data_IF_153823272229
#
_entry.id   IF_153823272229
#
_cell.length_a   1.000
_cell.length_b   1.000
_cell.length_c   1.000
_cell.angle_alpha   90.00
_cell.angle_beta   90.00
_cell.angle_gamma   90.00
#
_symmetry.space_group_name_H-M   'P 1'
#
loop_
_entity.id
_entity.type
_entity.pdbx_description
1 polymer ?
#
# COMPACT_ATOMS: atom_id res chain seq x y z
N UNK A 1 20.28 37.13 -50.32
CA UNK A 1 18.72 36.22 -49.63
C UNK A 1 19.23 34.90 -49.58
N UNK A 2 19.77 33.92 -50.58
CA UNK A 2 19.63 32.17 -50.86
C UNK A 2 20.83 31.96 -49.35
N UNK A 3 21.67 32.59 -48.80
CA UNK A 3 22.65 32.38 -47.62
C UNK A 3 21.82 32.25 -46.58
N UNK A 4 20.93 33.24 -46.51
CA UNK A 4 19.97 33.06 -45.05
C UNK A 4 19.08 32.02 -44.79
N UNK A 5 18.81 31.61 -45.86
CA UNK A 5 17.44 30.12 -46.17
C UNK A 5 18.12 29.19 -45.71
N UNK A 6 19.76 29.02 -45.92
CA UNK A 6 19.94 27.77 -45.83
C UNK A 6 20.50 27.94 -44.10
N UNK A 7 20.20 28.47 -43.81
CA UNK A 7 20.73 29.03 -42.48
C UNK A 7 19.91 29.00 -41.43
N UNK A 8 18.39 29.35 -41.74
CA UNK A 8 16.91 29.16 -41.33
C UNK A 8 16.94 27.70 -41.31
N UNK A 9 17.09 26.92 -42.40
CA UNK A 9 17.10 25.50 -42.44
C UNK A 9 17.26 24.59 -41.52
N UNK A 10 18.60 25.18 -41.65
CA UNK A 10 20.03 24.49 -41.01
C UNK A 10 19.56 24.44 -39.09
N UNK A 11 18.92 25.74 -39.20
CA UNK A 11 18.80 25.73 -37.70
C UNK A 11 17.58 25.08 -37.11
N UNK A 12 16.49 25.06 -37.96
CA UNK A 12 15.07 24.32 -37.71
C UNK A 12 15.62 22.96 -37.62
N UNK A 13 16.45 22.28 -38.64
CA UNK A 13 16.97 20.50 -38.46
C UNK A 13 17.80 20.66 -36.83
N UNK A 14 18.39 21.73 -36.51
CA UNK A 14 19.15 21.30 -35.27
C UNK A 14 18.58 21.47 -34.61
N UNK A 15 16.80 22.08 -34.57
CA UNK A 15 16.14 22.59 -33.19
C UNK A 15 15.11 21.27 -33.25
N UNK A 16 14.80 20.62 -34.58
CA UNK A 16 13.94 19.43 -34.77
C UNK A 16 14.73 18.44 -33.94
N UNK A 17 15.80 18.29 -34.45
CA UNK A 17 17.18 16.49 -33.73
C UNK A 17 17.04 16.74 -32.69
N UNK A 18 17.33 18.13 -31.53
CA UNK A 18 17.10 18.49 -30.03
C UNK A 18 16.01 18.40 -29.86
N UNK A 19 15.02 18.43 -30.01
CA UNK A 19 13.94 18.31 -29.86
C UNK A 19 13.34 17.07 -29.71
N UNK A 20 13.57 16.61 -30.57
CA UNK A 20 13.04 14.54 -30.66
C UNK A 20 14.54 14.03 -30.37
N UNK A 21 15.83 14.01 -30.30
CA UNK A 21 16.26 13.36 -28.76
C UNK A 21 15.76 12.48 -28.01
N UNK A 22 16.25 11.41 -28.03
CA UNK A 22 15.36 10.58 -26.86
C UNK A 22 15.92 11.12 -25.53
N UNK A 23 17.37 11.87 -25.52
CA UNK A 23 17.81 12.69 -24.30
C UNK A 23 16.81 14.10 -23.76
N UNK A 24 16.46 14.52 -24.79
CA UNK A 24 15.77 15.88 -24.48
C UNK A 24 14.08 15.53 -23.89
N UNK A 25 13.46 14.25 -24.21
CA UNK A 25 12.67 13.26 -23.57
C UNK A 25 13.20 13.01 -22.08
N UNK A 26 13.64 12.59 -21.70
CA UNK A 26 14.03 12.12 -20.78
C UNK A 26 14.49 13.44 -20.06
N UNK A 27 15.00 14.37 -20.38
CA UNK A 27 15.35 15.81 -19.84
C UNK A 27 13.52 16.67 -19.50
N UNK A 28 12.80 16.36 -20.07
CA UNK A 28 11.20 16.86 -20.34
C UNK A 28 10.83 16.06 -19.31
N UNK A 29 10.70 14.89 -19.03
CA UNK A 29 10.05 13.77 -17.97
C UNK A 29 10.67 14.05 -16.95
N UNK A 30 12.02 14.37 -16.89
CA UNK A 30 12.40 14.52 -15.28
C UNK A 30 12.52 15.91 -15.27
N UNK A 31 12.29 16.89 -15.99
CA UNK A 31 11.93 18.58 -14.96
C UNK A 31 10.47 18.52 -15.27
N UNK A 32 8.96 17.75 -15.66
CA UNK A 32 8.18 17.91 -15.79
C UNK A 32 7.97 16.70 -14.27
N UNK A 33 8.91 16.45 -13.90
CA UNK A 33 8.54 15.46 -12.47
C UNK A 33 9.35 16.08 -11.43
N UNK A 34 9.61 17.48 -11.51
CA UNK A 34 10.40 18.41 -10.62
C UNK A 34 9.55 20.10 -10.07
N UNK A 35 8.63 19.61 -9.47
CA UNK A 35 8.11 20.54 -8.56
C UNK A 35 6.99 20.00 -7.62
N UNK A 36 7.37 19.43 -6.07
CA UNK A 36 6.86 18.91 -5.16
C UNK A 36 7.18 18.07 -4.69
N UNK A 37 7.73 16.95 -5.07
CA UNK A 37 7.51 16.12 -4.23
C UNK A 37 9.05 15.21 -4.03
N UNK A 38 9.87 15.78 -4.50
CA UNK A 38 11.65 15.21 -3.84
C UNK A 38 12.09 15.44 -2.24
N UNK A 39 11.45 15.98 -1.44
CA UNK A 39 11.61 16.10 -0.08
C UNK A 39 11.04 15.08 0.33
N UNK A 40 9.61 14.46 0.04
CA UNK A 40 8.94 13.58 0.54
C UNK A 40 9.36 11.99 0.02
N UNK A 41 10.06 11.99 -1.81
CA UNK A 41 10.71 11.06 -1.74
C UNK A 41 12.06 10.65 -0.79
N UNK A 42 12.65 11.39 -0.47
CA UNK A 42 14.05 11.36 0.11
C UNK A 42 13.39 10.50 1.73
N UNK A 43 12.54 11.04 2.50
CA UNK A 43 11.81 10.44 3.58
C UNK A 43 11.11 9.22 3.00
N UNK A 44 11.08 9.04 2.42
CA UNK A 44 9.98 7.25 1.74
C UNK A 44 10.76 6.17 2.13
N UNK A 45 10.58 4.79 2.34
CA UNK A 45 10.75 4.07 2.24
C UNK A 45 9.93 3.53 0.75
N UNK A 46 10.58 2.90 -0.36
CA UNK A 46 9.92 2.52 -1.76
C UNK A 46 9.69 1.08 -1.14
N UNK A 47 8.64 0.65 -1.20
CA UNK A 47 8.18 -0.81 -1.93
C UNK A 47 7.22 -1.41 -2.97
N UNK A 48 7.83 -2.55 -3.45
CA UNK A 48 7.11 -2.96 -5.06
C UNK A 48 6.11 -3.64 -4.44
N UNK A 49 4.91 -3.44 -5.54
CA UNK A 49 3.77 -4.24 -5.41
C UNK A 49 3.37 -4.65 -6.57
N UNK A 50 2.55 -5.04 -6.73
CA UNK A 50 1.86 -6.13 -7.52
C UNK A 50 0.53 -5.52 -8.75
N UNK A 51 0.39 -5.05 -9.43
CA UNK A 51 -1.44 -4.29 -9.64
C UNK A 51 -1.93 -5.37 -9.85
N UNK A 52 -3.16 -5.65 -9.09
CA UNK A 52 -4.72 -6.07 -9.43
C UNK A 52 -5.39 -5.12 -10.48
N UNK A 53 -6.26 -5.87 -11.65
CA UNK A 53 -7.03 -5.27 -12.34
C UNK A 53 -8.42 -6.43 -12.79
N UNK A 54 -9.08 -6.03 -12.77
CA UNK A 54 -10.56 -6.71 -13.03
C UNK A 54 -10.31 -8.00 -13.58
N UNK A 55 -10.97 -9.11 -12.31
CA UNK A 55 -11.18 -10.44 -12.89
C UNK A 55 -9.83 -11.39 -13.52
N UNK A 56 -8.50 -10.86 -13.12
CA UNK A 56 -7.14 -11.18 -13.63
C UNK A 56 -6.42 -12.05 -12.45
N UNK A 57 -6.31 -13.35 -12.28
CA UNK A 57 -5.45 -14.22 -11.10
C UNK A 57 -4.06 -13.71 -11.42
N UNK A 58 -3.04 -13.54 -10.11
CA UNK A 58 -1.80 -13.08 -10.06
C UNK A 58 -1.50 -14.67 -9.38
N UNK A 59 -0.80 -15.39 -9.83
CA UNK A 59 -0.41 -16.26 -9.15
C UNK A 59 0.66 -16.02 -8.19
N UNK A 60 1.38 -16.50 -6.84
CA UNK A 60 2.54 -16.76 -6.17
C UNK A 60 3.44 -18.09 -5.71
N UNK A 61 4.64 -18.65 -5.69
CA UNK A 61 4.59 -19.45 -4.91
C UNK A 61 4.84 -19.40 -3.71
N UNK A 62 4.28 -20.43 -3.06
CA UNK A 62 4.24 -20.78 -1.77
C UNK A 62 5.67 -21.88 -1.66
N UNK A 63 6.22 -22.02 -0.50
CA UNK A 63 7.37 -22.46 0.03
C UNK A 63 6.94 -23.44 1.02
N UNK A 64 7.33 -24.87 1.23
CA UNK A 64 7.06 -25.98 2.06
C UNK A 64 6.91 -25.09 3.86
N UNK A 65 5.79 -25.52 4.52
CA UNK A 65 5.90 -25.11 5.76
C UNK A 65 5.45 -23.48 6.07
N UNK A 66 5.10 -22.94 5.56
CA UNK A 66 3.93 -21.66 5.83
C UNK A 66 3.12 -21.70 6.41
N UNK A 67 3.76 -21.42 7.84
CA UNK A 67 2.23 -20.74 9.02
C UNK A 67 1.01 -20.14 8.66
N UNK A 68 1.47 -18.88 7.94
CA UNK A 68 0.64 -17.30 7.77
C UNK A 68 1.46 -16.63 6.44
N UNK A 69 0.27 -16.76 5.77
CA UNK A 69 0.38 -15.26 4.46
C UNK A 69 0.13 -14.29 5.13
N UNK A 70 0.45 -13.10 5.16
CA UNK A 70 -0.25 -11.60 4.81
C UNK A 70 -0.16 -11.10 3.24
N UNK A 71 -1.75 -10.53 3.59
CA UNK A 71 -1.62 -9.57 2.51
C UNK A 71 -1.91 -8.45 2.72
N UNK A 72 -1.07 -7.62 2.11
CA UNK A 72 -1.57 -5.87 2.33
C UNK A 72 -1.22 -5.23 0.49
N UNK A 73 -2.57 -4.47 1.06
CA UNK A 73 -3.29 -3.95 -0.29
C UNK A 73 -3.10 -2.57 -0.07
N UNK A 74 -3.67 -1.57 -1.44
CA UNK A 74 -3.48 -0.30 -1.03
C UNK A 74 -4.77 -0.09 -2.67
N UNK A 75 -5.73 0.31 -2.49
CA UNK A 75 -6.55 0.54 -3.55
C UNK A 75 -6.44 1.70 -4.04
N UNK A 76 -6.12 1.87 -5.22
CA UNK A 76 -5.61 3.05 -6.01
C UNK A 76 -6.91 4.05 -6.58
N UNK A 77 -7.12 5.33 -7.11
CA UNK A 77 -7.89 6.22 -7.49
C UNK A 77 -7.38 7.03 -8.01
N UNK A 78 -7.79 8.10 -9.14
CA UNK A 78 -7.25 8.64 -9.60
C UNK A 78 -7.53 10.13 -8.93
N UNK A 79 -6.81 10.98 -9.24
CA UNK A 79 -6.62 12.62 -8.97
C UNK A 79 -8.27 13.25 -8.88
N UNK A 80 -8.52 13.11 -9.78
CA UNK A 80 -9.78 13.29 -10.03
C UNK A 80 -10.96 13.40 -9.89
N UNK A 81 -10.67 11.83 -9.00
CA UNK A 81 -12.14 11.41 -7.91
C UNK A 81 -11.36 11.50 -6.67
N UNK A 82 -10.10 11.96 -6.58
CA UNK A 82 -9.47 12.18 -5.15
C UNK A 82 -10.59 13.24 -4.48
N UNK A 83 -11.58 13.32 -3.69
CA UNK A 83 -12.41 13.98 -2.72
C UNK A 83 -11.74 14.34 -1.18
N UNK A 84 -10.80 15.30 -0.96
CA UNK A 84 -10.99 15.01 0.92
C UNK A 84 -12.21 14.73 1.38
N UNK A 85 -12.00 13.52 2.10
CA UNK A 85 -13.32 13.50 2.97
C UNK A 85 -13.51 12.43 4.04
N UNK A 86 -14.53 12.01 4.02
CA UNK A 86 -14.61 10.49 4.86
C UNK A 86 -15.13 9.29 3.82
N UNK A 87 -15.20 9.50 2.80
CA UNK A 87 -16.07 8.16 2.16
C UNK A 87 -14.56 7.20 2.10
N UNK A 88 -15.76 6.12 1.82
CA UNK A 88 -15.03 5.07 2.16
C UNK A 88 -15.45 4.05 1.08
N UNK A 89 -14.22 3.39 0.83
CA UNK A 89 -14.39 2.49 -0.70
C UNK A 89 -14.41 0.97 -0.54
N UNK A 90 -15.17 0.38 -1.39
CA UNK A 90 -15.05 -1.19 -1.28
C UNK A 90 -14.19 -2.01 -2.29
N UNK A 91 -13.88 -2.87 -1.72
CA UNK A 91 -13.79 -3.94 -3.15
C UNK A 91 -13.34 -5.37 -2.48
N UNK A 92 -13.24 -6.32 -3.30
CA UNK A 92 -13.60 -7.68 -2.78
C UNK A 92 -12.19 -8.30 -4.09
N UNK A 93 -11.22 -9.13 -2.78
CA UNK A 93 -10.12 -9.95 -3.72
C UNK A 93 -10.79 -11.44 -3.29
N UNK A 94 -10.25 -12.03 -4.22
CA UNK A 94 -10.62 -13.18 -4.70
C UNK A 94 -9.40 -14.24 -4.40
N UNK A 95 -8.99 -15.39 -3.87
CA UNK A 95 -8.49 -16.38 -3.10
C UNK A 95 -8.07 -17.45 -3.49
N UNK A 96 -7.23 -18.22 -4.27
CA UNK A 96 -7.35 -19.66 -3.80
C UNK A 96 -5.79 -20.25 -3.59
N UNK A 97 -5.72 -21.05 -2.66
CA UNK A 97 -4.42 -22.02 -2.29
C UNK A 97 -4.32 -23.21 -2.96
N UNK A 98 -3.49 -23.12 -3.79
CA UNK A 98 -3.57 -24.35 -4.52
C UNK A 98 -2.19 -25.38 -3.90
N UNK A 99 -2.49 -26.84 -3.95
CA UNK A 99 -1.13 -27.43 -3.95
C UNK A 99 -1.37 -29.20 -4.05
N UNK A 100 -0.95 -30.07 -3.47
CA UNK A 100 -0.58 -31.42 -3.81
C UNK A 100 -0.52 -32.08 -5.37
N UNK A 101 -0.59 -33.43 -5.50
CA UNK A 101 -0.35 -33.86 -6.84
C UNK A 101 -0.56 -33.29 -7.94
N UNK A 102 -2.09 -32.40 -8.05
CA UNK A 102 -2.78 -32.37 -9.38
C UNK A 102 -3.15 -30.57 -9.47
N UNK A 103 -2.48 -29.82 -8.67
CA UNK A 103 -2.41 -28.57 -8.05
C UNK A 103 -3.99 -28.09 -7.57
N UNK A 104 -4.68 -28.75 -6.99
CA UNK A 104 -6.22 -29.10 -5.89
C UNK A 104 -5.98 -27.54 -5.71
N UNK A 105 -7.40 -27.15 -5.62
CA UNK A 105 -7.62 -26.13 -4.33
C UNK A 105 -8.11 -26.51 -3.32
N UNK A 106 -6.97 -26.25 -1.46
CA UNK A 106 -6.97 -26.79 -0.72
C UNK A 106 -7.78 -26.04 0.16
N UNK A 107 -7.91 -24.15 -0.51
CA UNK A 107 -8.28 -23.49 -0.28
C UNK A 107 -8.91 -22.44 -0.96
N UNK A 108 -10.41 -21.65 -0.67
CA UNK A 108 -10.82 -20.55 -1.16
C UNK A 108 -11.34 -19.20 -0.56
N UNK A 109 -11.35 -18.07 -0.78
CA UNK A 109 -12.51 -17.46 -0.06
C UNK A 109 -12.63 -15.95 -0.88
N UNK A 110 -13.15 -15.04 -0.39
CA UNK A 110 -13.31 -13.72 -0.74
C UNK A 110 -13.59 -12.84 0.47
N UNK A 111 -12.61 -11.58 0.50
CA UNK A 111 -12.11 -11.01 1.83
C UNK A 111 -12.74 -9.72 0.80
N UNK A 112 -13.62 -9.15 1.89
CA UNK A 112 -14.26 -7.48 1.62
C UNK A 112 -13.15 -6.35 2.56
N UNK A 113 -12.95 -5.45 1.61
CA UNK A 113 -12.11 -4.40 1.94
C UNK A 113 -13.24 -3.34 2.06
N UNK A 114 -13.04 -2.46 2.95
CA UNK A 114 -13.02 -1.07 3.30
C UNK A 114 -12.07 -0.07 3.59
N UNK A 115 -12.09 0.78 2.55
CA UNK A 115 -10.99 1.46 2.72
C UNK A 115 -11.22 3.33 2.64
N UNK A 116 -10.54 3.85 2.59
CA UNK A 116 -10.32 5.55 2.54
C UNK A 116 -9.22 6.92 2.19
N UNK A 117 -9.28 7.74 1.72
CA UNK A 117 -8.01 8.40 1.62
C UNK A 117 -7.85 9.46 2.65
N UNK A 118 -6.99 8.97 3.43
CA UNK A 118 -6.53 9.97 4.31
C UNK A 118 -5.50 10.83 4.20
N UNK A 119 -5.65 12.36 4.12
CA UNK A 119 -4.68 13.20 3.96
C UNK A 119 -4.01 13.44 5.13
N UNK A 120 -2.98 13.84 5.34
CA UNK A 120 -2.36 14.12 6.90
C UNK A 120 -1.74 16.13 6.25
N UNK A 121 -1.60 16.75 7.12
CA UNK A 121 -1.33 18.12 7.19
C UNK A 121 0.79 17.98 8.35
N UNK A 122 1.19 18.34 7.12
CA UNK A 122 2.65 18.53 8.42
C UNK A 122 1.97 20.13 8.96
N UNK A 123 2.72 19.95 9.75
CA UNK A 123 2.33 21.26 11.18
C UNK A 123 3.50 22.27 10.92
N UNK A 124 4.81 22.31 10.03
CA UNK A 124 5.77 22.83 9.60
C UNK A 124 5.60 24.16 8.98
N UNK A 125 5.34 23.07 7.54
CA UNK A 125 4.99 23.50 5.76
C UNK A 125 3.38 23.65 5.74
N UNK A 126 2.80 23.53 6.61
CA UNK A 126 0.88 23.67 6.55
C UNK A 126 0.87 22.81 5.36
N UNK A 127 1.61 21.93 4.37
CA UNK A 127 1.03 20.82 3.09
C UNK A 127 0.24 19.98 3.26
N UNK A 128 -0.69 19.71 2.52
CA UNK A 128 -0.95 18.36 2.82
C UNK A 128 -0.63 17.31 1.77
N UNK A 129 -0.16 15.68 2.42
CA UNK A 129 -0.03 14.95 1.79
C UNK A 129 -0.54 13.38 2.22
N UNK A 130 -0.52 12.43 1.52
CA UNK A 130 -1.02 11.11 2.39
C UNK A 130 0.18 10.18 2.40
N UNK A 131 -0.05 9.17 3.01
CA UNK A 131 0.56 8.72 4.20
C UNK A 131 1.99 7.67 3.16
N UNK A 132 1.04 7.35 1.81
CA UNK A 132 2.01 6.86 0.85
C UNK A 132 1.80 7.25 -0.66
N UNK A 133 2.43 7.47 -1.47
CA UNK A 133 2.64 7.99 -2.83
C UNK A 133 2.89 6.79 -3.99
N UNK A 134 2.52 7.72 -5.43
CA UNK A 134 3.09 6.53 -6.36
C UNK A 134 3.72 7.56 -7.03
N UNK A 135 4.96 7.95 -7.79
CA UNK A 135 5.49 8.20 -8.94
C UNK A 135 4.67 9.15 -9.74
N UNK A 136 3.73 8.37 -10.01
CA UNK A 136 2.41 8.87 -11.17
C UNK A 136 1.93 9.79 -10.08
N UNK A 137 1.42 11.34 -10.69
CA UNK A 137 0.65 11.81 -9.80
C UNK A 137 -0.53 11.68 -9.74
N UNK A 138 -0.98 11.68 -11.43
CA UNK A 138 -2.63 11.02 -11.34
C UNK A 138 -3.33 10.01 -10.80
N UNK A 139 -2.03 8.96 -9.57
CA UNK A 139 -3.04 7.80 -8.92
C UNK A 139 -2.62 8.02 -8.02
N UNK A 140 -3.66 8.13 -6.78
CA UNK A 140 -3.26 8.07 -5.42
C UNK A 140 -3.52 6.91 -4.58
N UNK A 141 -2.71 6.01 -3.89
CA UNK A 141 -2.78 4.86 -3.30
C UNK A 141 -3.93 5.66 -1.93
N UNK A 142 -5.02 4.93 -1.62
CA UNK A 142 -5.59 4.71 -0.69
C UNK A 142 -5.38 4.44 0.67
N UNK A 143 -5.99 4.40 1.82
CA UNK A 143 -5.24 3.66 3.10
C UNK A 143 -4.97 2.18 2.92
N UNK A 144 -3.91 1.73 3.57
CA UNK A 144 -3.79 0.32 3.02
C UNK A 144 -4.69 -1.00 4.01
N UNK A 145 -4.85 -1.91 3.70
CA UNK A 145 -5.36 -2.62 4.39
C UNK A 145 -4.73 -4.17 4.35
N UNK A 146 -4.52 -4.98 5.70
CA UNK A 146 -4.29 -5.78 5.84
C UNK A 146 -5.04 -6.76 5.79
N UNK A 147 -4.84 -8.36 5.25
CA UNK A 147 -5.22 -9.74 5.69
C UNK A 147 -4.72 -10.60 5.68
N UNK A 148 -4.67 -11.50 6.97
CA UNK A 148 -3.53 -12.56 6.95
C UNK A 148 -4.66 -14.24 6.70
N UNK A 149 -3.89 -14.70 6.06
CA UNK A 149 -4.26 -16.42 5.35
C UNK A 149 -3.34 -17.43 6.79
N UNK A 150 -4.66 -17.85 7.43
CA UNK A 150 -3.73 -18.88 8.34
C UNK A 150 -3.55 -20.02 8.04
N UNK A 151 -2.72 -21.44 8.17
CA UNK A 151 -2.40 -22.35 7.79
C UNK A 151 -3.56 -23.49 8.86
N UNK A 152 -4.66 -23.30 8.70
CA UNK A 152 -5.80 -24.06 9.14
C UNK A 152 -6.03 -25.38 8.68
N UNK A 153 -5.73 -25.70 7.14
CA UNK A 153 -6.16 -26.77 6.68
C UNK A 153 -4.90 -28.05 6.13
N UNK A 154 -4.16 -26.91 5.68
CA UNK A 154 -2.90 -27.06 4.95
C UNK A 154 -2.01 -27.92 5.83
N UNK A 155 -1.99 -28.68 6.79
CA UNK A 155 -1.11 -29.76 7.56
C UNK A 155 -1.66 -30.72 7.14
N UNK A 156 -0.37 -31.57 7.42
CA UNK A 156 0.19 -32.92 6.83
C UNK A 156 0.42 -33.75 5.62
N UNK A 157 -0.78 -33.83 4.74
CA UNK A 157 -1.24 -34.69 3.58
C UNK A 157 -0.57 -33.91 2.30
N UNK A 158 -1.43 -32.77 2.19
CA UNK A 158 -1.36 -32.11 1.05
C UNK A 158 -0.45 -30.68 0.98
N UNK A 159 0.80 -30.19 0.85
CA UNK A 159 1.64 -29.17 0.66
C UNK A 159 0.96 -28.20 -0.08
N UNK A 160 0.16 -26.63 0.31
CA UNK A 160 0.34 -25.20 -0.50
C UNK A 160 1.38 -25.13 -1.45
N UNK A 161 1.47 -25.12 -2.48
CA UNK A 161 2.43 -24.87 -3.65
C UNK A 161 1.96 -23.49 -3.83
N UNK A 162 1.02 -22.99 -4.25
CA UNK A 162 0.58 -21.31 -5.11
C UNK A 162 -0.49 -21.11 -4.22
N UNK A 163 -0.30 -19.61 -3.87
CA UNK A 163 -1.41 -18.68 -3.77
C UNK A 163 -1.38 -17.95 -5.17
N UNK A 164 -3.37 -17.82 -5.34
CA UNK A 164 -3.94 -17.16 -6.21
C UNK A 164 -4.47 -15.80 -5.92
N UNK A 165 -4.73 -14.71 -6.52
CA UNK A 165 -5.21 -13.77 -6.01
C UNK A 165 -5.52 -13.06 -7.41
N UNK A 166 -6.77 -12.33 -7.11
CA UNK A 166 -7.61 -11.69 -7.89
C UNK A 166 -8.39 -10.34 -7.69
N UNK A 167 -8.58 -9.43 -8.49
CA UNK A 167 -9.70 -8.28 -8.23
C UNK A 167 -11.11 -8.72 -8.72
N UNK A 168 -11.89 -9.01 -7.82
CA UNK A 168 -13.42 -9.26 -8.06
C UNK A 168 -14.50 -8.34 -8.50
N UNK A 169 -14.35 -7.32 -7.36
CA UNK A 169 -15.13 -6.33 -7.13
C UNK A 169 -14.45 -4.95 -6.83
N UNK A 170 -14.94 -3.93 -7.09
CA UNK A 170 -14.64 -2.87 -6.49
C UNK A 170 -15.51 -1.57 -6.81
N UNK A 171 -15.43 -0.52 -5.98
CA UNK A 171 -16.27 0.90 -6.45
C UNK A 171 -15.88 1.56 -7.75
N UNK A 172 -16.69 2.67 -8.58
CA UNK A 172 -16.14 2.97 -9.52
C UNK A 172 -15.27 3.84 -9.77
N UNK A 173 -14.72 4.24 -8.57
CA UNK A 173 -13.86 5.25 -8.32
C UNK A 173 -12.80 4.74 -8.15
N UNK A 174 -12.14 3.37 -7.62
CA UNK A 174 -11.36 2.54 -7.56
C UNK A 174 -11.19 2.27 -8.36
N UNK A 175 -9.62 2.92 -9.21
CA UNK A 175 -9.03 2.03 -10.27
C UNK A 175 -9.00 0.80 -10.74
N UNK A 176 -7.55 0.61 -9.49
CA UNK A 176 -6.49 -0.94 -9.48
C UNK A 176 -6.52 -1.14 -7.67
N UNK A 177 -6.11 -2.32 -7.87
CA UNK A 177 -5.40 -2.28 -6.30
C UNK A 177 -4.02 -3.02 -6.16
N UNK A 178 -3.25 -2.10 -5.90
CA UNK A 178 -1.21 -2.39 -5.13
C UNK A 178 -1.70 -3.50 -4.26
N UNK A 179 -1.03 -4.76 -4.78
CA UNK A 179 -1.22 -5.91 -3.85
C UNK A 179 0.54 -6.40 -3.51
N UNK A 180 0.47 -6.25 -2.35
CA UNK A 180 1.88 -6.91 -1.73
C UNK A 180 2.00 -8.43 -0.82
N UNK A 181 2.34 -9.44 -1.13
CA UNK A 181 2.23 -10.66 -0.33
C UNK A 181 3.65 -11.12 0.33
N UNK A 182 3.35 -11.44 1.71
CA UNK A 182 4.53 -11.95 2.81
C UNK A 182 4.63 -12.89 3.11
N UNK A 183 5.37 -13.66 3.43
CA UNK A 183 4.89 -15.14 4.47
C UNK A 183 5.98 -14.74 5.74
N UNK A 184 5.85 -15.68 6.62
CA UNK A 184 7.03 -15.63 8.08
C UNK A 184 7.30 -16.73 7.25
N UNK A 185 9.22 -16.07 7.51
CA UNK A 185 10.31 -17.09 7.49
C UNK A 185 10.54 -17.68 9.15
N UNK A 186 10.44 -19.16 9.46
CA UNK A 186 11.17 -19.14 10.65
C UNK A 186 12.27 -19.15 10.21
N UNK A 187 13.65 -18.77 11.21
CA UNK A 187 15.22 -19.12 10.98
C UNK A 187 15.09 -20.22 11.99
N UNK A 188 16.06 -21.53 11.58
CA UNK A 188 16.80 -22.61 12.75
C UNK A 188 17.22 -21.96 14.23
N UNK A 189 16.52 -22.44 14.87
CA UNK A 189 16.47 -21.97 16.64
C UNK A 189 17.68 -21.48 16.93
N UNK A 190 19.05 -21.68 16.20
CA UNK A 190 20.15 -22.01 16.74
C UNK A 190 21.04 -20.53 17.39
N UNK A 191 20.60 -19.16 16.90
CA UNK A 191 21.57 -18.18 17.29
C UNK A 191 20.60 -16.65 17.49
N UNK A 192 19.57 -17.26 18.09
CA UNK A 192 18.23 -16.15 18.22
C UNK A 192 18.34 -15.27 18.73
N UNK A 193 18.81 -15.40 20.02
CA UNK A 193 19.32 -14.11 21.15
C UNK A 193 20.56 -13.69 20.53
N UNK A 194 21.87 -14.46 20.70
CA UNK A 194 22.84 -13.49 19.63
C UNK A 194 22.27 -12.07 18.96
N UNK A 195 21.27 -12.90 18.06
CA UNK A 195 21.10 -11.88 17.29
C UNK A 195 20.47 -10.76 17.65
N UNK A 196 19.51 -10.72 18.72
CA UNK A 196 18.86 -9.47 19.17
C UNK A 196 20.11 -8.14 20.02
N UNK A 197 21.12 -8.89 20.32
CA UNK A 197 22.08 -8.40 21.26
C UNK A 197 22.94 -7.51 20.18
N UNK A 198 22.89 -7.79 18.95
CA UNK A 198 23.50 -7.14 18.47
C UNK A 198 22.57 -6.06 16.98
N UNK A 199 21.92 -5.95 17.18
CA UNK A 199 20.82 -4.92 17.13
C UNK A 199 21.15 -3.60 17.63
N UNK A 200 21.01 -2.47 17.43
CA UNK A 200 21.61 -1.25 17.93
C UNK A 200 20.26 -1.07 18.99
N UNK A 201 20.40 -0.16 19.51
CA UNK A 201 19.16 0.68 20.71
C UNK A 201 17.92 1.19 19.78
N UNK A 202 18.07 1.72 18.72
CA UNK A 202 16.91 2.40 17.80
C UNK A 202 16.48 1.28 17.51
N UNK A 203 16.89 0.21 16.83
CA UNK A 203 16.41 -0.77 16.47
C UNK A 203 15.80 -1.64 17.22
N UNK A 204 15.94 -2.20 18.33
CA UNK A 204 15.20 -3.05 19.36
C UNK A 204 14.21 -2.35 19.78
N UNK A 205 13.99 -0.55 19.95
CA UNK A 205 12.85 -0.10 20.53
C UNK A 205 11.85 -0.16 19.47
N UNK A 206 12.71 0.24 17.91
CA UNK A 206 11.33 -0.06 17.36
C UNK A 206 11.01 -1.49 16.64
N UNK A 207 11.41 -2.13 17.51
CA UNK A 207 10.74 -4.14 17.12
C UNK A 207 9.91 -4.07 18.13
N UNK A 208 10.28 -3.19 19.57
CA UNK A 208 9.25 -3.26 20.79
C UNK A 208 8.14 -2.58 20.65
N UNK A 209 7.92 -1.65 20.03
CA UNK A 209 7.00 -0.53 20.12
C UNK A 209 5.43 -0.55 19.73
N UNK A 210 5.32 -1.98 19.38
CA UNK A 210 3.80 -2.55 19.49
C UNK A 210 3.72 -3.50 20.37
N UNK A 211 4.56 -3.72 21.59
CA UNK A 211 4.25 -4.52 23.08
C UNK A 211 4.21 -3.42 23.93
N UNK A 212 3.65 -3.94 24.92
CA UNK A 212 2.87 -3.48 26.43
C UNK A 212 4.43 -3.09 27.09
N UNK A 213 5.31 -3.60 27.15
CA UNK A 213 6.77 -3.51 28.09
C UNK A 213 7.78 -2.59 26.79
N UNK A 214 8.39 -2.02 26.75
CA UNK A 214 9.82 -1.80 26.21
C UNK A 214 10.90 -2.38 26.25
N UNK A 215 11.85 -2.31 25.63
CA UNK A 215 12.51 -3.84 24.39
C UNK A 215 13.61 -4.48 25.90
N UNK A 216 13.68 -3.27 27.04
CA UNK A 216 14.52 -3.75 28.14
C UNK A 216 13.99 -4.80 28.91
N UNK A 217 12.67 -5.06 29.32
CA UNK A 217 11.55 -5.87 29.99
C UNK A 217 10.86 -6.66 29.01
N UNK A 218 11.58 -7.10 28.03
CA UNK A 218 10.92 -8.31 27.10
C UNK A 218 11.41 -9.64 28.02
N UNK A 219 10.74 -10.54 27.91
CA UNK A 219 11.22 -12.02 28.31
C UNK A 219 11.77 -12.36 27.04
N UNK A 220 12.90 -13.09 27.17
CA UNK A 220 13.72 -13.95 26.00
C UNK A 220 13.13 -14.71 24.55
N UNK A 221 11.37 -15.47 24.95
CA UNK A 221 10.79 -15.10 23.90
C UNK A 221 10.71 -14.73 23.60
N UNK A 222 9.85 -13.49 23.83
CA UNK A 222 9.26 -12.13 23.82
C UNK A 222 10.19 -11.57 22.70
N UNK A 223 11.28 -11.52 22.72
CA UNK A 223 12.39 -11.05 22.30
C UNK A 223 13.11 -12.02 21.13
N UNK A 224 13.36 -13.20 21.02
CA UNK A 224 13.10 -14.06 20.04
C UNK A 224 11.48 -13.70 18.62
N UNK A 225 10.42 -13.67 19.62
CA UNK A 225 9.63 -13.97 18.59
C UNK A 225 9.18 -12.48 17.66
N UNK A 226 10.18 -11.30 18.38
CA UNK A 226 10.07 -10.11 17.76
C UNK A 226 11.60 -10.27 16.55
N UNK A 227 12.39 -11.24 16.60
CA UNK A 227 13.42 -11.29 15.36
C UNK A 227 12.83 -12.41 14.34
N UNK A 228 12.63 -13.91 15.12
CA UNK A 228 12.00 -14.82 14.06
C UNK A 228 10.65 -14.45 13.42
N UNK A 229 10.03 -13.81 13.63
CA UNK A 229 8.79 -13.55 12.96
C UNK A 229 8.55 -12.24 11.77
N UNK A 230 9.87 -12.46 10.75
CA UNK A 230 10.08 -11.36 10.11
C UNK A 230 8.98 -12.08 8.61
N UNK A 231 8.31 -10.74 8.11
CA UNK A 231 7.92 -11.15 6.72
C UNK A 231 8.59 -10.80 5.52
N UNK A 232 8.34 -11.37 5.22
CA UNK A 232 9.46 -11.92 3.85
C UNK A 232 8.42 -11.91 2.18
N UNK A 233 8.69 -11.04 1.69
CA UNK A 233 8.10 -10.49 0.24
C UNK A 233 8.09 -11.79 -0.50
N UNK A 234 6.77 -11.89 -1.21
CA UNK A 234 6.27 -13.03 -2.29
C UNK A 234 6.49 -12.36 -4.29
N UNK A 235 7.15 -12.79 -4.71
CA UNK A 235 7.35 -12.42 -6.07
C UNK A 235 6.30 -13.44 -6.91
N UNK A 236 5.30 -12.97 -7.91
CA UNK A 236 4.21 -13.95 -8.65
C UNK A 236 5.02 -14.64 -9.44
N UNK A 237 4.75 -15.90 -10.38
CA UNK A 237 5.16 -16.48 -10.86
C UNK A 237 4.42 -15.48 -12.17
N UNK A 238 5.11 -15.97 -13.34
CA UNK A 238 5.28 -15.06 -14.76
C UNK A 238 6.21 -14.37 -14.95
N UNK A 239 5.65 -13.37 -16.35
CA UNK A 239 6.36 -12.22 -17.04
C UNK A 239 5.80 -10.96 -16.69
N UNK A 240 6.81 -10.45 -15.79
CA UNK A 240 6.21 -8.46 -15.50
C UNK A 240 5.69 -7.89 -17.28
N UNK A 241 4.65 -7.43 -17.50
CA UNK A 241 3.64 -6.93 -18.50
C UNK A 241 2.71 -7.77 -19.12
N UNK A 242 3.30 -8.97 -18.89
CA UNK A 242 2.09 -10.01 -19.40
C UNK A 242 1.10 -10.58 -18.39
N UNK A 243 1.95 -10.98 -17.55
CA UNK A 243 0.97 -12.08 -16.78
C UNK A 243 0.63 -10.98 -15.45
N UNK A 244 1.42 -10.06 -14.96
CA UNK A 244 0.96 -9.16 -13.90
C UNK A 244 1.89 -7.41 -14.10
N UNK A 245 1.34 -6.81 -13.38
CA UNK A 245 2.26 -5.01 -13.22
C UNK A 245 2.71 -5.07 -12.56
N UNK A 246 3.57 -4.63 -12.60
CA UNK A 246 4.03 -3.82 -11.12
C UNK A 246 4.07 -2.25 -10.84
N UNK A 247 4.26 -1.62 -9.39
CA UNK A 247 4.03 -0.43 -9.10
C UNK A 247 4.87 -0.31 -7.71
N UNK A 248 5.95 0.32 -7.39
CA UNK A 248 6.13 1.15 -6.71
C UNK A 248 5.42 1.83 -5.55
N UNK A 249 5.51 1.71 -4.37
CA UNK A 249 4.63 2.06 -2.96
C UNK A 249 5.49 3.24 -2.32
N UNK A 250 5.73 4.09 -2.27
CA UNK A 250 6.80 4.73 -1.52
C UNK A 250 5.74 5.21 -0.14
N UNK A 251 6.56 4.87 0.97
CA UNK A 251 5.72 5.57 1.97
C UNK A 251 6.58 6.72 2.91
N UNK A 252 5.71 7.28 3.24
CA UNK A 252 6.52 9.02 4.02
C UNK A 252 6.64 7.86 5.96
N UNK A 253 8.09 7.43 6.04
CA UNK A 253 8.90 7.52 7.22
C UNK A 253 8.01 8.15 8.01
N UNK A 254 7.73 7.42 9.26
CA UNK A 254 6.90 8.55 10.75
C UNK A 254 7.64 9.78 10.71
N UNK A 255 6.80 10.76 10.74
CA UNK A 255 7.00 12.38 10.78
C UNK A 255 5.35 12.82 11.89
N UNK A 256 5.40 13.74 12.26
CA UNK A 256 4.42 14.66 13.59
C UNK A 256 3.71 14.90 12.45
N UNK A 257 2.67 14.37 11.93
CA UNK A 257 2.13 14.67 11.01
C UNK A 257 0.75 14.41 11.61
N UNK A 258 -0.47 15.46 11.08
CA UNK A 258 -1.65 15.71 11.96
C UNK A 258 -2.59 14.85 10.45
N UNK A 259 -4.02 14.33 10.74
CA UNK A 259 -4.72 14.05 9.90
C UNK A 259 -5.83 14.86 9.94
N UNK A 260 -5.76 15.11 9.06
CA UNK A 260 -6.88 16.68 8.50
C UNK A 260 -7.80 15.68 8.77
N UNK A 261 -8.68 15.77 9.62
CA UNK A 261 -10.46 15.50 9.54
C UNK A 261 -10.74 16.89 9.29
N UNK A 262 -11.80 16.21 7.89
CA UNK A 262 -12.43 17.54 7.77
C UNK A 262 -13.85 17.08 8.36
N UNK A 263 -14.20 18.39 9.41
CA UNK A 263 -15.71 18.16 10.09
C UNK A 263 -16.68 18.13 9.30
N UNK A 264 -16.96 16.97 8.83
CA UNK A 264 -18.44 16.80 8.25
C UNK A 264 -19.08 17.06 9.82
N UNK A 265 -20.55 17.69 9.66
CA UNK A 265 -21.59 17.55 10.69
C UNK A 265 -22.23 16.44 10.39
N UNK A 266 -22.24 15.72 11.65
CA UNK A 266 -22.98 14.40 11.14
C UNK A 266 -24.20 14.63 10.60
N UNK A 267 -24.87 13.87 9.18
CA UNK A 267 -25.95 13.61 9.07
C UNK A 267 -27.00 12.99 9.83
N UNK A 268 -27.64 13.75 10.42
CA UNK A 268 -28.81 13.16 11.64
C UNK A 268 -29.84 12.72 10.60
N UNK A 269 -29.73 11.35 11.22
CA UNK A 269 -30.82 10.55 9.93
C UNK A 269 -32.42 11.11 10.53
N UNK A 270 -33.25 11.27 9.97
CA UNK A 270 -34.81 11.54 9.84
C UNK A 270 -35.21 11.08 10.35
N UNK A 271 -35.37 11.90 11.75
CA UNK A 271 -36.46 10.95 13.36
C UNK A 271 -37.64 11.26 13.19
N UNK A 272 -38.00 10.00 13.13
CA UNK A 272 -39.71 10.12 13.35
C UNK A 272 -40.48 10.15 14.51
N UNK A 273 -41.26 10.49 14.76
CA UNK A 273 -41.65 10.88 16.77
C UNK A 273 -41.84 10.15 17.71
N UNK A 274 -41.90 8.87 17.03
CA UNK A 274 -41.56 7.41 18.08
C UNK A 274 -40.63 6.79 18.23
N UNK A 275 -39.05 7.39 17.96
CA UNK A 275 -37.75 6.99 17.57
C UNK A 275 -36.64 7.75 19.32
N UNK A 276 -36.10 7.05 19.99
CA UNK A 276 -35.26 7.86 20.82
C UNK A 276 -33.93 7.73 20.37
N UNK A 277 -32.95 8.80 20.18
CA UNK A 277 -31.75 8.29 20.04
C UNK A 277 -31.33 8.74 21.25
N UNK A 278 -29.79 8.61 21.30
CA UNK A 278 -28.39 8.92 21.99
C UNK A 278 -27.42 9.50 20.96
N UNK A 279 -27.38 10.66 20.99
CA UNK A 279 -26.19 11.40 20.48
C UNK A 279 -24.68 11.66 21.64
N UNK A 280 -23.41 11.05 20.90
CA UNK A 280 -22.41 11.21 22.27
C UNK A 280 -21.98 12.99 21.95
N UNK A 281 -21.89 13.98 22.91
CA UNK A 281 -21.46 15.17 22.82
C UNK A 281 -20.24 15.42 22.97
N UNK A 282 -19.58 15.88 21.35
CA UNK A 282 -18.26 15.84 21.43
C UNK A 282 -17.39 17.23 22.24
N UNK A 283 -16.14 17.04 23.08
CA UNK A 283 -15.54 17.56 24.09
C UNK A 283 -15.68 19.09 23.90
N UNK A 284 -15.68 19.41 23.03
CA UNK A 284 -16.26 21.34 22.32
C UNK A 284 -17.81 21.72 21.98
N UNK A 285 -18.84 20.87 22.66
CA UNK A 285 -19.90 20.63 22.89
C UNK A 285 -20.46 20.80 21.46
N UNK A 286 -21.89 20.71 21.23
CA UNK A 286 -22.82 20.35 19.90
C UNK A 286 -24.40 21.72 20.17
N UNK A 287 -24.57 22.54 19.12
CA UNK A 287 -25.61 22.90 19.12
C UNK A 287 -26.41 21.93 18.33
N UNK A 288 -27.83 21.64 18.97
CA UNK A 288 -28.76 20.98 18.42
C UNK A 288 -29.77 21.91 18.06
N UNK A 289 -30.41 22.04 16.45
CA UNK A 289 -31.57 22.86 15.58
C UNK A 289 -32.60 21.93 15.49
N UNK A 290 -33.98 21.86 16.04
CA UNK A 290 -34.79 21.46 15.39
C UNK A 290 -35.78 21.76 15.04
N UNK A 291 -36.07 21.66 13.38
CA UNK A 291 -36.64 22.17 12.49
C UNK A 291 -38.65 21.26 12.85
#
# INVERSE_FOLDING_TARGET
MKRFLFFFIVFIAILWGVTHHPRFLLLQEAMQYKTADTDLLVDSDSTLGYVLTDNRWISFPLTPNIERIKIVTNAGITKENSTPGTEEYHYTLEYEIRGGQNNEILQQGNYFHLTRLTHYKDPESGQTHTASFYLDPELIPMDGRVMTIDQTDWSSRQQAEQIKIRLVKKDREVTDVLLRIYKIEQNAQVEELYNWQRLSIPKREKQARGNVYPYDFLSNEEKINLINRRWRPIGPLGVPGKDYRVRNLYTIKERNDEPVIENVPPVLPSISPQQVMTFPIPSGGMNLRFS
#
